data_IF_961977421455
#
_entry.id   IF_961977421455
#
_cell.length_a   1.000
_cell.length_b   1.000
_cell.length_c   1.000
_cell.angle_alpha   90.00
_cell.angle_beta   90.00
_cell.angle_gamma   90.00
#
_symmetry.space_group_name_H-M   'P 1'
#
loop_
_entity.id
_entity.type
_entity.pdbx_description
1 polymer ?
#
# COMPACT_ATOMS: atom_id res chain seq x y z
N UNK A 1 43.99 -58.19 -19.15
CA UNK A 1 42.80 -57.70 -18.53
C UNK A 1 43.10 -56.76 -17.23
N UNK A 2 42.34 -55.05 -17.48
CA UNK A 2 43.06 -53.90 -16.52
C UNK A 2 41.40 -53.46 -16.85
N UNK A 3 40.87 -53.18 -15.55
CA UNK A 3 39.30 -53.09 -15.61
C UNK A 3 39.40 -51.24 -15.45
N UNK A 4 38.26 -50.55 -16.30
CA UNK A 4 38.14 -48.94 -16.09
C UNK A 4 37.79 -48.44 -14.82
N UNK A 5 38.29 -46.95 -14.39
CA UNK A 5 37.85 -46.75 -13.25
C UNK A 5 37.02 -45.53 -13.71
N UNK A 6 35.93 -45.80 -13.34
CA UNK A 6 34.35 -44.77 -13.33
C UNK A 6 34.25 -43.92 -12.44
N UNK A 7 34.47 -42.53 -12.93
CA UNK A 7 34.33 -41.78 -12.10
C UNK A 7 32.86 -40.93 -11.32
N UNK A 8 33.15 -41.22 -10.29
CA UNK A 8 31.60 -41.24 -9.57
C UNK A 8 31.62 -39.62 -8.84
N UNK A 9 30.44 -38.87 -9.09
CA UNK A 9 30.41 -38.10 -7.94
C UNK A 9 30.43 -36.75 -8.72
N UNK A 10 29.27 -36.28 -9.23
CA UNK A 10 28.26 -34.82 -9.92
C UNK A 10 28.39 -33.83 -8.55
N UNK A 11 29.38 -33.32 -8.14
CA UNK A 11 29.22 -32.42 -6.91
C UNK A 11 28.66 -31.07 -7.75
N UNK A 12 27.37 -30.47 -7.61
CA UNK A 12 26.89 -29.38 -7.21
C UNK A 12 25.60 -29.12 -6.57
N UNK A 13 26.11 -28.66 -5.68
CA UNK A 13 25.40 -28.61 -4.19
C UNK A 13 25.15 -27.54 -3.34
N UNK A 14 26.40 -26.60 -2.81
CA UNK A 14 26.47 -25.54 -2.10
C UNK A 14 26.52 -24.73 -2.87
N UNK A 15 27.08 -24.04 -3.97
CA UNK A 15 26.66 -22.96 -4.71
C UNK A 15 25.14 -23.03 -4.70
N UNK A 16 24.92 -23.44 -5.39
CA UNK A 16 23.26 -23.59 -5.90
C UNK A 16 22.45 -22.92 -4.80
N UNK A 17 22.35 -23.25 -3.79
CA UNK A 17 21.70 -23.01 -3.04
C UNK A 17 22.10 -22.02 -1.88
N UNK A 18 22.93 -21.43 -2.44
CA UNK A 18 23.50 -19.91 -2.18
C UNK A 18 22.73 -18.85 -2.82
N UNK A 19 22.91 -19.32 -4.01
CA UNK A 19 22.12 -18.07 -5.09
C UNK A 19 20.86 -17.86 -4.94
N UNK A 20 20.24 -19.19 -4.68
CA UNK A 20 18.77 -19.26 -4.53
C UNK A 20 18.23 -18.46 -3.00
N UNK A 21 18.76 -18.46 -2.27
CA UNK A 21 19.00 -17.87 -0.67
C UNK A 21 18.67 -15.98 -1.00
N UNK A 22 19.63 -15.57 -1.72
CA UNK A 22 20.18 -14.56 -2.41
C UNK A 22 18.99 -13.80 -3.15
N UNK A 23 18.06 -14.15 -4.26
CA UNK A 23 16.88 -13.88 -5.20
C UNK A 23 15.58 -13.88 -3.91
N UNK A 24 15.58 -14.72 -2.79
CA UNK A 24 14.47 -15.09 -1.70
C UNK A 24 14.59 -13.15 -0.90
N UNK A 25 15.84 -12.72 -0.62
CA UNK A 25 15.93 -11.55 0.14
C UNK A 25 15.37 -10.07 -0.43
N UNK A 26 15.10 -10.61 -2.52
CA UNK A 26 14.75 -9.53 -2.70
C UNK A 26 13.20 -8.73 -2.84
N UNK A 27 12.54 -9.61 -2.16
CA UNK A 27 10.87 -9.69 -2.25
C UNK A 27 10.29 -8.43 -0.73
N UNK A 28 11.37 -8.00 -0.69
CA UNK A 28 10.98 -6.89 0.59
C UNK A 28 10.39 -5.94 0.47
N UNK A 29 9.28 -5.70 -0.76
CA UNK A 29 8.27 -4.29 -0.80
C UNK A 29 7.86 -3.53 0.09
N UNK A 30 8.20 -2.48 0.35
CA UNK A 30 7.56 -1.80 1.89
C UNK A 30 5.87 -1.78 1.22
N UNK A 31 5.49 -1.64 2.52
CA UNK A 31 3.85 -1.68 2.64
C UNK A 31 3.57 -0.55 1.99
N UNK A 32 2.47 -0.50 1.05
CA UNK A 32 1.70 1.12 0.96
C UNK A 32 1.86 2.17 1.80
N UNK A 33 1.83 3.11 1.82
CA UNK A 33 1.44 4.33 2.69
C UNK A 33 0.03 4.29 3.22
N UNK A 34 -0.56 4.57 4.64
CA UNK A 34 -1.82 4.91 4.76
C UNK A 34 -1.46 6.01 5.87
N UNK A 35 -2.57 6.64 4.97
CA UNK A 35 -2.72 8.29 5.92
C UNK A 35 -4.08 8.00 6.56
N UNK A 36 -4.70 8.63 7.75
CA UNK A 36 -5.67 8.17 8.63
C UNK A 36 -5.73 10.46 9.06
N UNK A 37 -6.76 10.33 8.84
CA UNK A 37 -7.76 12.17 9.68
C UNK A 37 -8.60 12.51 8.66
N UNK A 38 -8.65 13.92 9.43
CA UNK A 38 -10.23 14.57 8.82
C UNK A 38 -9.66 14.99 7.16
N UNK A 39 -10.58 14.77 6.24
CA UNK A 39 -10.93 15.51 5.02
C UNK A 39 -10.86 16.64 5.48
N UNK A 40 -10.11 17.85 4.50
CA UNK A 40 -10.12 19.34 5.07
C UNK A 40 -10.47 19.99 3.51
N UNK A 41 -10.35 19.31 2.73
CA UNK A 41 -10.90 20.37 1.23
C UNK A 41 -11.28 18.74 0.09
N UNK A 42 -12.16 19.06 -0.81
CA UNK A 42 -12.27 18.37 -1.68
C UNK A 42 -12.66 19.32 -3.19
N UNK A 43 -11.50 18.62 -4.30
CA UNK A 43 -11.78 19.78 -5.14
C UNK A 43 -12.80 19.66 -5.95
N UNK A 44 -13.35 20.79 -7.06
CA UNK A 44 -14.76 20.96 -6.86
C UNK A 44 -15.21 19.89 -8.38
N UNK A 45 -14.09 19.20 -8.96
CA UNK A 45 -14.50 17.77 -9.75
C UNK A 45 -14.58 16.35 -8.65
N UNK A 46 -14.21 16.62 -7.95
CA UNK A 46 -14.03 15.16 -6.80
C UNK A 46 -12.90 14.43 -7.11
N UNK A 47 -12.07 14.93 -8.17
CA UNK A 47 -11.02 14.23 -8.28
C UNK A 47 -9.86 14.02 -7.20
N UNK A 48 -9.73 15.18 -6.36
CA UNK A 48 -8.11 15.02 -5.30
C UNK A 48 -9.26 15.60 -3.96
N UNK A 49 -8.66 15.20 -2.91
CA UNK A 49 -9.04 15.02 -1.71
C UNK A 49 -7.34 15.26 -0.80
N UNK A 50 -8.03 16.56 0.36
CA UNK A 50 -6.80 16.86 0.92
C UNK A 50 -6.75 16.26 2.55
N UNK A 51 -6.23 15.37 2.83
CA UNK A 51 -6.21 14.79 4.19
C UNK A 51 -5.51 15.11 5.32
N UNK A 52 -5.57 16.10 6.33
CA UNK A 52 -4.96 16.07 7.49
C UNK A 52 -4.32 14.87 8.27
N UNK A 53 -2.69 14.47 8.08
CA UNK A 53 -2.08 13.40 8.92
C UNK A 53 -2.63 13.58 10.39
N UNK A 54 -3.40 12.75 11.04
CA UNK A 54 -3.53 12.87 12.22
C UNK A 54 -2.85 12.55 13.35
N UNK A 55 -1.21 11.58 12.72
CA UNK A 55 0.09 11.72 13.21
C UNK A 55 0.67 12.53 13.31
N UNK A 56 0.47 13.42 12.00
CA UNK A 56 1.61 14.85 11.80
C UNK A 56 0.74 15.76 11.67
N UNK A 57 0.41 16.83 12.62
CA UNK A 57 -0.81 17.32 12.24
C UNK A 57 0.02 18.84 12.09
N UNK A 58 1.02 18.81 12.56
CA UNK A 58 2.06 20.12 12.25
C UNK A 58 2.46 20.63 10.49
N UNK A 59 1.93 18.98 9.98
CA UNK A 59 2.59 19.48 8.45
C UNK A 59 1.10 19.24 7.22
N UNK A 60 1.00 20.29 6.18
CA UNK A 60 0.41 20.23 5.44
C UNK A 60 -0.99 19.15 5.17
N UNK A 61 -1.94 19.46 4.43
CA UNK A 61 -2.51 18.31 4.10
C UNK A 61 -2.54 17.77 3.06
N UNK A 62 -2.67 16.37 2.88
CA UNK A 62 -1.79 15.25 1.96
C UNK A 62 -2.99 15.37 1.07
N UNK A 63 -2.39 16.11 -0.72
CA UNK A 63 -3.66 16.03 -1.75
C UNK A 63 -3.02 14.87 -1.94
N UNK A 64 -4.26 13.81 -2.43
CA UNK A 64 -4.85 12.61 -2.69
C UNK A 64 -5.79 12.70 -4.31
N UNK A 65 -5.05 12.02 -4.97
CA UNK A 65 -5.99 11.53 -6.23
C UNK A 65 -7.05 10.48 -6.07
N UNK A 66 -8.40 10.35 -5.81
CA UNK A 66 -8.87 9.30 -5.43
C UNK A 66 -9.56 9.09 -6.61
N UNK A 67 -9.35 9.26 -8.36
CA UNK A 67 -9.79 9.13 -9.22
C UNK A 67 -10.56 7.43 -9.59
N UNK A 68 -9.13 6.86 -9.39
CA UNK A 68 -8.93 5.39 -9.09
C UNK A 68 -9.12 4.42 -7.87
N UNK A 69 -9.29 5.68 -7.17
CA UNK A 69 -9.70 4.28 -5.62
C UNK A 69 -10.53 3.20 -6.00
N UNK A 70 -10.84 2.73 -4.77
CA UNK A 70 -11.86 1.78 -4.31
C UNK A 70 -12.27 2.85 -3.32
N UNK A 71 -13.58 3.33 -3.15
CA UNK A 71 -14.46 4.30 -2.35
C UNK A 71 -15.71 3.10 -1.98
N UNK A 72 -15.73 3.67 -0.61
CA UNK A 72 -17.39 3.12 -0.28
C UNK A 72 -17.94 3.90 -0.15
N UNK A 73 -18.05 5.33 0.34
CA UNK A 73 -18.75 6.25 0.43
C UNK A 73 -17.86 7.59 -0.10
N UNK A 74 -18.29 8.67 -0.95
CA UNK A 74 -17.66 9.90 -1.51
C UNK A 74 -17.53 10.56 0.26
N UNK A 75 -16.37 10.57 0.17
CA UNK A 75 -15.63 11.67 1.58
C UNK A 75 -16.41 13.24 1.17
N UNK A 76 -16.58 14.09 1.93
CA UNK A 76 -16.82 15.44 2.45
C UNK A 76 -16.20 16.11 3.69
N UNK A 77 -15.72 17.40 3.05
CA UNK A 77 -15.04 18.14 4.00
C UNK A 77 -15.52 17.60 5.70
N UNK A 78 -14.33 17.35 6.55
CA UNK A 78 -14.42 16.79 7.56
C UNK A 78 -15.09 15.61 8.30
N UNK A 79 -15.05 14.75 7.11
CA UNK A 79 -15.52 13.34 7.34
C UNK A 79 -13.99 12.98 7.63
N UNK A 80 -14.05 12.10 8.47
CA UNK A 80 -13.10 11.36 9.07
C UNK A 80 -12.30 10.00 8.29
N UNK A 81 -11.22 9.89 7.12
CA UNK A 81 -10.70 8.74 6.52
C UNK A 81 -9.75 8.34 6.58
N UNK A 82 -9.39 7.08 6.49
CA UNK A 82 -8.64 6.15 6.44
C UNK A 82 -8.10 5.77 4.98
N UNK A 83 -7.16 6.52 3.86
CA UNK A 83 -6.86 6.33 2.66
C UNK A 83 -5.44 5.64 2.49
N UNK A 84 -5.29 4.44 2.14
CA UNK A 84 -4.08 3.92 1.43
C UNK A 84 -3.95 4.38 0.38
N UNK A 85 -2.28 4.39 -0.01
CA UNK A 85 -2.07 5.25 -1.21
C UNK A 85 -0.28 4.65 -1.47
N UNK A 86 -0.19 5.19 -3.35
CA UNK A 86 0.92 5.07 -3.66
C UNK A 86 1.67 6.39 -3.60
N UNK A 87 2.50 6.81 -3.72
CA UNK A 87 3.82 7.93 -4.37
C UNK A 87 4.31 7.83 -5.37
N UNK A 88 3.79 8.38 -6.64
CA UNK A 88 4.06 8.17 -8.17
C UNK A 88 4.67 9.68 -8.30
N UNK A 89 5.44 9.80 -7.81
CA UNK A 89 6.70 11.31 -8.27
C UNK A 89 5.81 12.32 -7.47
N UNK A 90 4.99 12.96 -7.60
CA UNK A 90 5.00 14.58 -7.19
C UNK A 90 3.11 13.87 -6.76
N UNK A 91 2.65 12.77 -7.43
CA UNK A 91 1.39 12.56 -6.95
C UNK A 91 0.79 11.34 -6.23
N UNK A 92 0.56 11.55 -5.06
CA UNK A 92 0.05 10.85 -3.82
C UNK A 92 -1.60 9.77 -4.64
N UNK A 93 -1.15 8.78 -5.52
CA UNK A 93 -2.63 8.63 -5.80
C UNK A 93 -3.10 7.68 -4.81
N UNK A 94 -4.46 7.57 -4.37
CA UNK A 94 -4.97 6.69 -3.79
C UNK A 94 -5.62 5.65 -4.17
N UNK A 95 -5.50 4.36 -3.33
CA UNK A 95 -5.73 2.83 -3.53
C UNK A 95 -6.98 2.79 -3.14
N UNK A 96 -7.32 3.18 -2.04
CA UNK A 96 -8.04 2.81 -1.38
C UNK A 96 -9.17 3.99 -0.38
N UNK A 97 -10.18 4.52 0.01
CA UNK A 97 -10.39 5.44 0.88
C UNK A 97 -11.61 4.83 1.23
N UNK A 98 -11.29 4.47 2.70
CA UNK A 98 -12.86 4.10 3.99
C UNK A 98 -13.12 5.67 4.48
N UNK A 99 -14.36 5.85 4.70
CA UNK A 99 -14.63 6.11 5.44
C UNK A 99 -15.49 6.00 6.54
N UNK A 100 -14.22 6.74 7.73
CA UNK A 100 -14.74 6.26 9.12
C UNK A 100 -16.17 6.66 9.73
N UNK A 101 -16.34 7.80 8.91
CA UNK A 101 -17.34 8.30 9.35
C UNK A 101 -18.75 7.93 9.09
N UNK A 102 -19.04 7.77 7.97
CA UNK A 102 -20.44 6.90 7.62
C UNK A 102 -20.10 5.30 7.70
N UNK A 103 -19.19 5.10 7.92
CA UNK A 103 -19.84 3.26 8.35
C UNK A 103 -20.00 2.93 9.48
N UNK A 104 -20.04 4.11 10.59
CA UNK A 104 -20.73 4.06 12.01
C UNK A 104 -22.26 4.07 11.47
N UNK A 105 -22.69 4.99 11.37
CA UNK A 105 -23.92 5.47 10.69
C UNK A 105 -24.67 4.06 10.13
N UNK A 106 -23.86 3.52 9.06
CA UNK A 106 -24.58 2.48 8.46
C UNK A 106 -24.86 0.96 9.78
N UNK A 107 -23.66 0.72 10.34
CA UNK A 107 -23.75 -0.40 11.37
C UNK A 107 -25.00 0.10 12.02
N UNK A 108 -25.23 1.41 12.57
CA UNK A 108 -25.96 1.56 13.45
C UNK A 108 -27.73 1.68 13.27
N UNK A 109 -27.64 2.33 11.70
CA UNK A 109 -29.15 1.67 11.24
C UNK A 109 -29.39 0.43 10.57
N UNK A 110 -28.76 -0.93 11.30
CA UNK A 110 -29.00 -2.59 11.17
C UNK A 110 -29.25 -2.92 12.31
N UNK A 111 -29.40 -2.51 13.42
CA UNK A 111 -30.68 -2.84 14.43
C UNK A 111 -31.86 -2.45 14.64
#
# INVERSE_FOLDING_TARGET
>A
MRSPLKPSGSLPSAAFFAFLFLILAWGCVPPAPVVQGPVTAVEQEGGVIRVQDEVRPEVPPIPLDIRSAEIGSAPVVGDQVRVVYRAEGEVNRALRVMNLTRQKEVEQSGH
#
